data_IF_057982834974
#
_entry.id   IF_057982834974
#
_cell.length_a   1.000
_cell.length_b   1.000
_cell.length_c   1.000
_cell.angle_alpha   90.00
_cell.angle_beta   90.00
_cell.angle_gamma   90.00
#
_symmetry.space_group_name_H-M   'P 1'
#
loop_
_entity.id
_entity.type
_entity.pdbx_description
1 polymer ?
#
# COMPACT_ATOMS: atom_id res chain seq x y z
N UNK A 1 10.43 29.11 56.10
CA UNK A 1 10.03 27.93 54.96
C UNK A 1 10.69 27.08 54.98
N UNK A 2 10.76 25.41 54.75
CA UNK A 2 11.40 24.39 54.44
C UNK A 2 11.33 24.21 52.97
N UNK A 3 12.27 24.68 51.62
CA UNK A 3 12.16 23.98 50.57
C UNK A 3 12.89 22.87 50.27
N UNK A 4 12.11 21.95 49.19
CA UNK A 4 13.01 20.51 48.83
C UNK A 4 12.86 20.67 47.59
N UNK A 5 14.34 20.52 47.57
CA UNK A 5 14.31 20.58 45.71
C UNK A 5 14.14 18.64 45.64
N UNK A 6 13.94 17.86 44.61
CA UNK A 6 13.93 16.45 44.13
C UNK A 6 14.62 16.25 42.79
N UNK A 7 15.96 15.90 42.78
CA UNK A 7 16.41 15.61 41.31
C UNK A 7 16.07 14.17 41.11
N UNK A 8 15.67 13.85 39.57
CA UNK A 8 15.29 12.86 39.05
C UNK A 8 16.13 12.34 38.45
N UNK A 9 16.83 10.82 38.77
CA UNK A 9 17.46 10.50 37.99
C UNK A 9 17.38 10.23 36.64
N UNK A 10 18.43 10.76 35.90
CA UNK A 10 18.20 10.60 34.31
C UNK A 10 17.91 9.42 33.16
N UNK A 11 18.28 8.15 34.70
CA UNK A 11 18.19 6.79 33.52
C UNK A 11 16.08 6.61 33.70
N UNK A 12 15.17 7.54 35.02
CA UNK A 12 13.54 7.48 34.39
C UNK A 12 13.11 8.37 33.56
N UNK A 13 14.38 9.54 32.87
CA UNK A 13 13.31 10.04 31.24
C UNK A 13 13.84 9.26 30.57
N UNK A 14 14.73 7.83 30.35
CA UNK A 14 14.70 7.21 29.19
C UNK A 14 13.81 6.33 29.38
N UNK A 15 13.68 5.59 30.55
CA UNK A 15 12.86 4.47 30.78
C UNK A 15 11.79 5.24 30.50
N UNK A 16 10.89 6.02 30.82
CA UNK A 16 9.86 6.98 30.42
C UNK A 16 9.64 6.77 28.79
N UNK A 17 10.44 7.09 28.27
CA UNK A 17 10.43 7.63 26.32
C UNK A 17 10.51 6.37 26.42
N UNK A 18 11.42 5.03 26.25
CA UNK A 18 11.29 3.77 26.22
C UNK A 18 9.67 3.60 26.28
N UNK A 19 9.01 3.59 27.40
CA UNK A 19 7.74 2.57 27.47
C UNK A 19 6.91 3.23 26.73
N UNK A 20 6.60 5.16 26.35
CA UNK A 20 5.93 5.58 25.44
C UNK A 20 6.00 5.10 23.71
N UNK A 21 7.22 5.25 23.50
CA UNK A 21 7.37 5.60 22.27
C UNK A 21 8.05 3.80 21.37
N UNK A 22 7.97 2.86 22.10
CA UNK A 22 7.88 1.50 22.26
C UNK A 22 9.41 1.06 21.63
N UNK A 23 10.67 2.56 21.64
CA UNK A 23 12.20 2.27 21.30
C UNK A 23 13.00 1.86 22.55
N UNK A 24 13.95 1.33 22.60
CA UNK A 24 14.65 1.09 23.72
C UNK A 24 15.75 2.18 23.59
N UNK A 25 15.93 2.77 24.47
CA UNK A 25 16.80 4.21 24.20
C UNK A 25 17.13 4.34 25.77
N UNK A 26 18.32 3.99 26.19
CA UNK A 26 19.25 3.95 27.32
C UNK A 26 19.88 5.43 27.75
N UNK A 27 20.06 5.85 26.83
CA UNK A 27 21.04 7.17 26.79
C UNK A 27 20.91 8.11 25.79
N UNK A 28 20.88 9.37 25.81
CA UNK A 28 21.18 10.28 24.40
C UNK A 28 21.97 9.86 23.54
N UNK A 29 22.56 8.95 23.09
CA UNK A 29 23.57 8.14 21.90
C UNK A 29 22.02 7.42 20.89
N UNK A 30 21.31 6.54 21.86
CA UNK A 30 20.49 5.62 21.38
C UNK A 30 19.10 6.77 21.07
N UNK A 31 19.22 7.75 21.77
CA UNK A 31 18.27 8.83 21.31
C UNK A 31 18.53 9.32 20.07
N UNK A 32 19.48 10.27 19.91
CA UNK A 32 20.08 10.53 18.72
C UNK A 32 20.02 9.89 17.26
N UNK A 33 19.91 8.59 17.55
CA UNK A 33 20.34 7.24 16.73
C UNK A 33 18.62 7.46 16.25
N UNK A 34 18.18 7.20 17.23
CA UNK A 34 16.51 6.77 16.90
C UNK A 34 15.58 8.41 16.12
N UNK A 35 16.34 9.59 16.63
CA UNK A 35 15.91 10.84 15.89
C UNK A 35 16.37 11.02 14.70
N UNK A 36 17.62 9.98 14.44
CA UNK A 36 17.94 10.25 12.81
C UNK A 36 17.27 9.13 11.86
N UNK A 37 16.83 8.24 12.13
CA UNK A 37 16.40 7.35 11.55
C UNK A 37 14.71 7.60 11.52
N UNK A 38 14.29 8.07 12.14
CA UNK A 38 12.95 8.56 12.42
C UNK A 38 12.97 9.84 11.21
N UNK A 39 13.91 10.73 11.11
CA UNK A 39 13.96 11.77 10.26
C UNK A 39 14.17 10.93 8.49
N UNK A 40 15.01 10.17 8.70
CA UNK A 40 15.10 9.16 7.12
C UNK A 40 13.91 8.65 6.64
N UNK A 41 12.97 8.47 7.67
CA UNK A 41 11.82 7.75 7.48
C UNK A 41 10.76 8.27 7.57
N UNK A 42 10.42 9.23 7.72
CA UNK A 42 9.65 10.64 7.52
C UNK A 42 9.94 11.42 6.26
N UNK A 43 11.30 11.53 5.67
CA UNK A 43 11.79 11.78 4.56
C UNK A 43 10.98 11.04 3.31
N UNK A 44 11.49 10.18 3.09
CA UNK A 44 10.29 9.03 3.02
C UNK A 44 9.31 8.64 2.72
N UNK A 45 8.49 8.75 3.49
CA UNK A 45 6.86 9.39 3.80
C UNK A 45 6.39 10.28 3.29
N UNK A 46 7.08 11.39 3.29
CA UNK A 46 7.09 12.50 2.99
C UNK A 46 6.73 12.57 1.57
N UNK A 47 7.64 11.95 0.78
CA UNK A 47 7.73 11.73 -0.88
C UNK A 47 6.99 10.70 -1.15
N UNK A 48 6.06 10.01 -0.44
CA UNK A 48 4.91 9.43 -0.90
C UNK A 48 3.65 10.00 -0.44
N UNK A 49 3.73 9.94 0.28
CA UNK A 49 2.83 10.44 1.82
C UNK A 49 1.23 11.60 0.58
N UNK A 50 1.27 12.00 -0.43
CA UNK A 50 0.62 13.07 -1.42
C UNK A 50 0.07 11.73 -2.13
N UNK A 51 0.86 11.21 -3.08
CA UNK A 51 0.10 10.22 -3.97
C UNK A 51 -0.85 9.02 -3.44
N UNK A 52 -0.27 8.76 -1.91
CA UNK A 52 -1.32 7.85 -0.95
C UNK A 52 -2.28 8.15 -0.92
N UNK A 53 -2.79 9.71 -0.33
CA UNK A 53 -3.97 10.51 0.14
C UNK A 53 -4.97 10.52 -1.60
N UNK A 54 -3.92 10.70 -2.52
CA UNK A 54 -4.54 10.68 -3.77
C UNK A 54 -5.17 9.18 -4.21
N UNK A 55 -4.39 8.28 -4.17
CA UNK A 55 -4.80 6.53 -4.61
C UNK A 55 -6.36 6.55 -3.39
N UNK A 56 -6.15 6.99 -2.17
CA UNK A 56 -7.39 6.74 -1.37
C UNK A 56 -8.74 7.65 -1.32
N UNK A 57 -8.76 8.52 -2.26
CA UNK A 57 -9.47 9.73 -2.59
C UNK A 57 -10.20 9.45 -4.27
N UNK A 58 -9.08 9.34 -5.03
CA UNK A 58 -9.57 8.81 -6.65
C UNK A 58 -9.27 7.71 -6.92
N UNK A 59 -8.96 6.82 -6.30
CA UNK A 59 -8.10 5.60 -6.58
C UNK A 59 -6.78 5.39 -7.46
N UNK A 60 -5.80 6.40 -7.87
CA UNK A 60 -5.30 6.68 -8.51
C UNK A 60 -3.79 8.20 -8.03
N UNK A 61 -2.99 7.14 -7.86
CA UNK A 61 -1.76 8.71 -6.92
C UNK A 61 -0.27 8.14 -7.90
N UNK A 62 0.01 9.49 -8.04
CA UNK A 62 1.41 9.70 -8.80
C UNK A 62 2.38 10.06 -7.81
N UNK A 63 3.65 9.74 -7.24
CA UNK A 63 4.73 9.70 -6.89
C UNK A 63 5.88 11.06 -7.65
N UNK A 64 6.27 12.21 -7.67
CA UNK A 64 6.76 12.69 -8.58
C UNK A 64 8.21 12.63 -8.27
N UNK A 65 9.42 12.58 -9.58
CA UNK A 65 10.63 11.84 -9.41
C UNK A 65 11.10 13.54 -8.46
N UNK A 66 12.55 13.15 -7.53
CA UNK A 66 13.03 14.41 -6.75
C UNK A 66 13.64 15.05 -7.72
N UNK A 67 14.23 16.30 -7.49
CA UNK A 67 14.97 17.30 -8.39
C UNK A 67 16.14 16.38 -8.67
N UNK A 68 16.99 15.84 -7.54
CA UNK A 68 18.40 14.82 -8.03
C UNK A 68 18.21 13.35 -8.73
N UNK A 69 17.04 13.09 -9.24
CA UNK A 69 16.79 11.61 -9.83
C UNK A 69 16.39 11.79 -11.54
N UNK A 70 16.58 13.43 -11.48
CA UNK A 70 16.55 13.48 -12.78
C UNK A 70 17.70 13.64 -13.83
N UNK A 71 17.93 12.65 -14.33
CA UNK A 71 18.85 12.32 -15.13
C UNK A 71 19.13 13.06 -16.87
N UNK A 72 20.20 13.63 -16.70
CA UNK A 72 20.38 14.18 -18.52
C UNK A 72 21.35 13.40 -19.24
N UNK A 73 20.89 13.21 -20.43
CA UNK A 73 21.90 12.45 -21.31
C UNK A 73 22.45 14.07 -22.18
N UNK A 74 23.51 13.65 -23.28
CA UNK A 74 24.47 14.21 -23.44
C UNK A 74 23.88 14.57 -24.73
N UNK A 75 23.90 16.23 -25.01
CA UNK A 75 23.20 16.49 -25.90
C UNK A 75 23.27 16.50 -27.62
N UNK A 76 22.67 15.36 -28.53
CA UNK A 76 23.42 15.26 -29.84
C UNK A 76 22.81 16.19 -31.06
N UNK A 77 23.22 16.32 -31.93
CA UNK A 77 23.10 17.11 -33.38
C UNK A 77 22.30 15.67 -33.79
N UNK A 78 21.24 16.14 -34.42
CA UNK A 78 19.93 15.16 -35.43
C UNK A 78 19.70 16.14 -36.64
N UNK A 79 20.12 15.59 -38.01
CA UNK A 79 19.75 16.14 -38.83
C UNK A 79 18.37 15.56 -39.64
N UNK A 80 17.54 16.53 -40.15
CA UNK A 80 16.47 15.97 -40.88
C UNK A 80 15.87 17.18 -41.75
N UNK A 81 15.65 16.97 -42.52
CA UNK A 81 15.37 17.23 -43.74
C UNK A 81 16.15 18.67 -44.16
N UNK A 82 17.69 17.88 -44.07
CA UNK A 82 18.84 19.53 -44.55
C UNK A 82 19.10 20.46 -43.58
N UNK A 83 18.09 20.43 -41.99
CA UNK A 83 18.52 21.20 -40.96
C UNK A 83 19.34 20.52 -40.01
N UNK A 84 19.96 21.21 -39.13
CA UNK A 84 20.58 20.51 -37.84
C UNK A 84 19.52 20.99 -36.32
N UNK A 85 19.53 19.79 -35.75
CA UNK A 85 18.55 20.15 -34.29
C UNK A 85 19.41 19.43 -33.44
N UNK A 86 19.07 20.07 -32.38
CA UNK A 86 20.09 19.53 -31.04
C UNK A 86 19.50 18.77 -30.17
N UNK A 87 18.75 17.43 -29.95
CA UNK A 87 18.19 16.84 -29.20
C UNK A 87 18.69 16.47 -27.76
N UNK A 88 17.91 17.08 -26.91
CA UNK A 88 18.16 16.72 -25.35
C UNK A 88 17.03 15.80 -25.03
N UNK A 89 17.94 15.18 -24.06
CA UNK A 89 17.05 14.13 -23.48
C UNK A 89 17.08 13.96 -22.06
N UNK A 90 16.14 13.48 -21.60
CA UNK A 90 15.89 13.90 -19.57
C UNK A 90 15.26 12.40 -19.50
N UNK A 91 15.40 11.38 -18.81
CA UNK A 91 14.47 10.54 -17.60
C UNK A 91 14.79 10.85 -16.18
N UNK A 92 13.65 10.34 -15.57
CA UNK A 92 13.53 10.53 -14.19
C UNK A 92 12.47 9.33 -13.62
N UNK A 93 12.51 8.29 -12.67
CA UNK A 93 11.46 7.39 -11.98
C UNK A 93 10.67 8.01 -11.86
N UNK A 94 9.22 7.86 -11.98
CA UNK A 94 8.03 7.84 -11.56
C UNK A 94 7.34 6.46 -10.98
N UNK A 95 6.60 7.26 -9.54
CA UNK A 95 6.11 5.74 -8.64
C UNK A 95 4.36 6.08 -9.33
N UNK A 96 3.95 4.93 -9.90
CA UNK A 96 2.46 5.17 -10.00
C UNK A 96 1.73 4.16 -9.35
N UNK A 97 0.66 4.55 -8.14
CA UNK A 97 -0.16 3.78 -7.12
C UNK A 97 -1.41 3.87 -7.70
N UNK A 98 -2.31 2.54 -7.72
CA UNK A 98 -3.71 1.98 -8.15
C UNK A 98 -4.16 1.24 -6.97
N UNK A 99 -5.46 1.69 -6.39
CA UNK A 99 -6.01 1.21 -5.67
C UNK A 99 -7.14 0.50 -6.58
N UNK A 100 -7.37 -1.07 -5.76
CA UNK A 100 -8.45 -2.03 -6.73
C UNK A 100 -8.67 -2.48 -5.25
N UNK A 101 -10.35 -2.95 -5.66
CA UNK A 101 -11.38 -3.75 -4.88
C UNK A 101 -10.91 -5.28 -5.13
N UNK A 102 -10.65 -5.89 -3.99
CA UNK A 102 -10.76 -7.62 -4.27
C UNK A 102 -11.86 -7.87 -3.44
N UNK A 103 -12.89 -8.48 -4.50
CA UNK A 103 -14.30 -9.26 -3.92
C UNK A 103 -13.94 -10.76 -3.77
N UNK A 104 -14.44 -11.58 -3.11
CA UNK A 104 -14.48 -12.80 -3.21
C UNK A 104 -15.66 -13.07 -2.63
N UNK A 105 -16.32 -14.25 -2.71
CA UNK A 105 -17.83 -15.09 -2.57
C UNK A 105 -17.60 -16.66 -1.94
N UNK A 106 -18.19 -16.70 -1.04
CA UNK A 106 -18.07 -17.98 0.27
C UNK A 106 -18.95 -18.75 -0.33
N UNK A 107 -19.06 -20.15 -1.39
CA UNK A 107 -20.37 -20.56 -1.88
C UNK A 107 -19.89 -21.63 -1.28
N UNK A 108 -20.67 -22.09 0.20
CA UNK A 108 -20.13 -23.46 0.96
C UNK A 108 -20.76 -24.89 0.10
N UNK A 109 -20.37 -25.99 -0.17
CA UNK A 109 -21.25 -26.54 -0.68
C UNK A 109 -21.86 -27.52 0.47
N UNK A 110 -23.59 -26.86 0.52
CA UNK A 110 -24.45 -27.82 0.51
C UNK A 110 -24.63 -28.28 -0.06
N UNK A 111 -25.28 -30.03 0.57
CA UNK A 111 -25.31 -31.06 -0.02
C UNK A 111 -26.84 -31.19 -0.57
N UNK A 112 -27.77 -31.81 -0.34
CA UNK A 112 -29.12 -32.38 -0.94
C UNK A 112 -29.75 -30.91 -0.94
N UNK A 113 -30.95 -30.62 -1.07
CA UNK A 113 -31.84 -29.87 -1.19
C UNK A 113 -32.01 -29.37 0.40
N UNK A 114 -32.56 -29.92 1.08
CA UNK A 114 -32.92 -29.88 2.56
C UNK A 114 -31.59 -29.49 3.33
N UNK A 115 -30.36 -29.90 3.06
CA UNK A 115 -29.44 -29.00 3.34
C UNK A 115 -29.13 -27.61 3.69
N UNK A 116 -29.40 -27.23 2.40
CA UNK A 116 -28.98 -26.20 1.73
C UNK A 116 -30.00 -25.07 2.44
N UNK A 117 -31.85 -25.81 2.91
CA UNK A 117 -32.66 -24.74 3.61
C UNK A 117 -32.46 -24.84 5.12
N UNK A 118 -31.34 -26.27 5.95
CA UNK A 118 -31.14 -25.69 7.58
C UNK A 118 -30.37 -24.70 7.46
N UNK A 119 -29.18 -24.85 6.75
CA UNK A 119 -27.89 -23.65 6.33
C UNK A 119 -28.76 -22.21 6.03
N UNK A 120 -29.53 -22.15 5.44
CA UNK A 120 -30.44 -20.82 5.33
C UNK A 120 -31.04 -20.72 6.99
N UNK A 121 -31.95 -21.47 7.14
CA UNK A 121 -32.39 -21.11 8.65
C UNK A 121 -31.12 -21.02 9.70
N UNK A 122 -30.45 -22.18 9.61
CA UNK A 122 -29.22 -21.26 10.57
C UNK A 122 -28.83 -19.71 10.42
N UNK A 123 -28.30 -19.81 9.81
CA UNK A 123 -27.63 -18.07 9.05
C UNK A 123 -28.69 -16.91 9.02
N UNK A 124 -30.09 -17.19 8.96
CA UNK A 124 -31.23 -16.24 9.29
C UNK A 124 -31.53 -16.13 10.50
N UNK A 125 -31.34 -17.58 11.27
CA UNK A 125 -31.34 -17.27 12.81
C UNK A 125 -30.56 -16.36 13.79
N UNK A 126 -29.36 -16.61 13.19
CA UNK A 126 -27.75 -15.49 13.69
C UNK A 126 -28.36 -14.29 13.00
N UNK A 127 -29.00 -13.68 12.42
CA UNK A 127 -29.74 -12.39 11.59
C UNK A 127 -30.18 -11.74 12.24
N UNK A 128 -29.87 -11.35 13.59
CA UNK A 128 -30.61 -10.53 14.33
C UNK A 128 -30.78 -8.95 13.90
N UNK A 129 -31.23 -8.82 12.39
CA UNK A 129 -30.62 -7.77 11.89
C UNK A 129 -29.30 -7.17 11.72
N UNK A 130 -28.13 -8.17 12.33
CA UNK A 130 -26.76 -7.65 12.52
C UNK A 130 -25.81 -8.59 11.17
N UNK A 131 -25.62 -8.27 10.47
CA UNK A 131 -24.77 -8.97 9.39
C UNK A 131 -23.45 -10.12 9.53
N UNK A 132 -22.90 -8.63 10.63
CA UNK A 132 -21.72 -9.26 11.32
C UNK A 132 -21.76 -10.69 12.54
N UNK A 133 -22.69 -11.02 12.66
CA UNK A 133 -22.94 -11.98 13.83
C UNK A 133 -23.07 -13.48 12.18
N UNK A 134 -23.34 -13.42 11.11
CA UNK A 134 -23.38 -14.12 10.25
C UNK A 134 -21.76 -15.02 9.53
N UNK A 135 -21.21 -13.64 9.53
CA UNK A 135 -19.65 -14.27 9.16
C UNK A 135 -19.12 -14.60 10.54
N UNK A 136 -19.27 -14.59 12.22
CA UNK A 136 -18.36 -15.43 12.97
C UNK A 136 -19.23 -16.61 13.41
N UNK A 137 -20.42 -17.00 12.27
CA UNK A 137 -20.88 -18.35 12.71
C UNK A 137 -19.99 -19.49 11.73
N UNK A 138 -19.61 -20.13 12.64
CA UNK A 138 -18.85 -21.49 12.55
C UNK A 138 -19.67 -22.58 11.48
N UNK A 139 -19.54 -22.29 10.34
CA UNK A 139 -20.06 -22.98 9.41
C UNK A 139 -19.12 -24.18 8.71
N UNK A 140 -19.49 -25.31 9.28
CA UNK A 140 -18.10 -26.52 8.32
C UNK A 140 -16.98 -26.81 9.39
N UNK A 141 -16.63 -25.88 10.86
CA UNK A 141 -15.47 -26.27 11.45
C UNK A 141 -14.69 -25.08 11.31
N UNK A 142 -14.62 -24.07 10.61
CA UNK A 142 -14.40 -22.84 10.53
C UNK A 142 -15.59 -21.54 10.74
N UNK A 143 -14.83 -20.20 10.31
CA UNK A 143 -15.72 -19.37 10.36
C UNK A 143 -16.17 -18.94 8.64
N UNK A 144 -16.68 -18.11 8.72
CA UNK A 144 -17.25 -17.82 7.06
C UNK A 144 -16.05 -16.28 7.08
N UNK A 145 -15.66 -15.82 7.75
CA UNK A 145 -14.50 -15.24 7.97
C UNK A 145 -13.11 -15.61 7.52
N UNK A 146 -12.92 -16.78 7.91
CA UNK A 146 -12.03 -17.12 7.79
C UNK A 146 -11.30 -17.59 6.24
N UNK A 147 -13.02 -17.80 5.87
CA UNK A 147 -12.73 -18.84 4.37
C UNK A 147 -12.97 -17.67 3.62
N UNK A 148 -13.57 -16.21 4.05
CA UNK A 148 -13.77 -15.39 3.05
C UNK A 148 -11.83 -14.76 2.85
N UNK A 149 -10.93 -14.69 4.11
CA UNK A 149 -9.93 -14.05 4.51
C UNK A 149 -8.84 -14.92 3.41
N UNK A 150 -9.01 -16.18 3.61
CA UNK A 150 -8.29 -17.36 2.61
C UNK A 150 -8.47 -16.86 1.54
N UNK A 151 -9.78 -16.65 0.90
CA UNK A 151 -10.29 -16.12 -0.64
C UNK A 151 -9.37 -14.92 -0.93
N UNK A 152 -9.61 -13.94 -0.48
CA UNK A 152 -9.61 -12.94 -0.33
C UNK A 152 -7.68 -12.54 -0.51
N UNK A 153 -6.87 -13.07 0.47
CA UNK A 153 -5.29 -13.64 0.27
C UNK A 153 -5.09 -14.50 -1.23
N UNK A 154 -5.78 -15.19 -1.30
CA UNK A 154 -5.45 -16.11 -2.82
C UNK A 154 -5.51 -15.20 -3.58
N UNK A 155 -6.34 -14.97 -4.01
CA UNK A 155 -6.78 -13.05 -4.83
C UNK A 155 -5.64 -12.67 -5.14
N UNK A 156 -4.98 -11.77 -3.74
CA UNK A 156 -4.06 -10.69 -3.71
C UNK A 156 -2.72 -11.33 -4.34
N UNK A 157 -2.74 -12.88 -4.12
CA UNK A 157 -1.02 -13.30 -4.37
C UNK A 157 -1.19 -13.86 -5.85
N UNK A 158 -2.29 -13.61 -6.58
CA UNK A 158 -2.51 -14.37 -7.90
C UNK A 158 -1.75 -13.65 -9.02
N UNK A 159 -1.63 -12.66 -8.72
CA UNK A 159 -0.95 -11.25 -10.26
C UNK A 159 0.40 -11.96 -10.52
N UNK A 160 0.58 -12.81 -11.76
CA UNK A 160 1.56 -13.62 -11.70
C UNK A 160 3.06 -12.57 -12.17
N UNK A 161 4.06 -12.26 -12.14
CA UNK A 161 5.03 -11.67 -12.75
C UNK A 161 5.17 -11.54 -14.03
N UNK A 162 4.93 -11.98 -14.92
CA UNK A 162 4.53 -11.64 -16.28
C UNK A 162 3.65 -10.61 -17.05
N UNK A 163 2.67 -10.75 -15.80
CA UNK A 163 1.31 -9.93 -15.97
C UNK A 163 1.84 -8.52 -15.23
N UNK A 164 2.62 -8.50 -14.14
CA UNK A 164 2.75 -7.00 -13.54
C UNK A 164 3.91 -6.53 -14.51
N UNK A 165 4.65 -7.73 -14.75
CA UNK A 165 5.51 -6.88 -16.31
C UNK A 165 4.98 -6.12 -17.43
N UNK A 166 3.86 -6.61 -17.80
CA UNK A 166 3.23 -5.70 -19.16
C UNK A 166 2.49 -5.18 -19.04
N UNK A 167 1.67 -5.18 -17.61
CA UNK A 167 1.29 -3.78 -16.66
C UNK A 167 2.09 -2.62 -17.07
N UNK A 168 3.24 -2.85 -16.36
CA UNK A 168 4.57 -1.92 -16.33
C UNK A 168 4.90 -1.23 -17.24
N UNK A 169 5.01 -2.17 -18.63
CA UNK A 169 5.04 -1.45 -19.78
C UNK A 169 4.21 -0.97 -20.90
N UNK A 170 2.57 -1.09 -20.38
CA UNK A 170 1.65 -0.62 -20.99
C UNK A 170 1.56 0.77 -20.48
N UNK A 171 1.51 1.05 -19.15
CA UNK A 171 1.92 2.21 -18.06
C UNK A 171 3.20 3.03 -19.07
N UNK A 172 4.32 2.56 -18.90
CA UNK A 172 5.28 3.55 -19.05
C UNK A 172 5.10 4.07 -20.45
N UNK A 173 4.20 3.40 -21.95
CA UNK A 173 4.06 3.58 -22.92
C UNK A 173 2.87 4.33 -23.21
N UNK A 174 2.25 4.21 -22.23
CA UNK A 174 0.95 5.39 -22.60
C UNK A 174 1.65 6.82 -21.71
N UNK A 175 2.23 7.06 -20.59
CA UNK A 175 3.33 8.20 -19.90
C UNK A 175 4.22 8.49 -21.00
N UNK A 176 4.91 7.93 -21.63
CA UNK A 176 5.74 8.44 -22.54
C UNK A 176 5.19 9.16 -24.22
N UNK A 177 4.60 8.08 -24.68
CA UNK A 177 3.96 8.67 -25.88
C UNK A 177 2.63 9.56 -25.71
N UNK A 178 1.84 10.07 -24.58
CA UNK A 178 0.92 10.95 -24.95
C UNK A 178 -0.61 10.05 -25.68
N UNK A 179 -1.69 11.03 -25.62
CA UNK A 179 -2.83 9.82 -25.78
C UNK A 179 -3.30 9.75 -27.46
N UNK A 180 -3.09 8.72 -27.97
CA UNK A 180 -3.82 8.40 -29.12
C UNK A 180 -4.47 6.90 -28.55
N UNK A 181 -5.79 7.11 -28.69
CA UNK A 181 -6.91 5.88 -27.24
C UNK A 181 -6.22 4.74 -27.10
N UNK A 182 -6.00 4.37 -25.92
CA UNK A 182 -5.21 2.87 -25.73
C UNK A 182 -6.66 1.67 -25.82
N UNK A 183 -6.10 0.68 -26.16
CA UNK A 183 -6.79 -0.55 -26.52
C UNK A 183 -5.77 -1.77 -25.12
N UNK A 184 -6.21 -2.01 -24.56
CA UNK A 184 -5.37 -2.89 -23.68
C UNK A 184 -6.21 -3.92 -23.50
N UNK A 185 -5.68 -5.50 -24.34
CA UNK A 185 -6.50 -6.69 -24.42
C UNK A 185 -5.71 -7.63 -23.24
N UNK A 186 -6.40 -7.86 -22.00
CA UNK A 186 -6.02 -9.13 -21.25
C UNK A 186 -6.55 -10.35 -21.59
N UNK A 187 -6.19 -11.53 -22.14
CA UNK A 187 -6.12 -12.65 -22.58
C UNK A 187 -6.09 -13.65 -21.77
#
# INVERSE_FOLDING_TARGET
RVAAELELPRSLYYETISAQSGFEIRDDGDLMTLLTHVRDIKADYDHVSQALRDVREKGYGVVMPLPGELRLEEPQIVRSGGRYSVRLKASAPSIHMMMTNIETEVTPALGGEKASEEIMGFLLQGFDGDVSRIWESNIFGKSLYDIAEEGLEAKIKRMPPSVQRKLRSTMQRIVNEGSGGLICIIL
#
